data_IF_646222249131
#
_entry.id   IF_646222249131
#
_cell.length_a   1.000
_cell.length_b   1.000
_cell.length_c   1.000
_cell.angle_alpha   90.00
_cell.angle_beta   90.00
_cell.angle_gamma   90.00
#
_symmetry.space_group_name_H-M   'P 1'
#
loop_
_entity.id
_entity.type
_entity.pdbx_description
1 polymer ?
#
# COMPACT_ATOMS: atom_id res chain seq x y z
N UNK A 1 34.72 -56.19 -16.19
CA UNK A 1 33.81 -54.68 -14.89
C UNK A 1 33.11 -53.69 -16.06
N UNK A 2 31.41 -53.84 -16.04
CA UNK A 2 30.68 -52.72 -17.12
C UNK A 2 31.12 -51.22 -16.50
N UNK A 3 30.77 -50.56 -16.97
CA UNK A 3 30.96 -48.82 -16.83
C UNK A 3 30.19 -48.66 -15.92
N UNK A 4 31.06 -47.94 -14.78
CA UNK A 4 29.67 -47.27 -13.57
C UNK A 4 28.80 -47.03 -13.53
N UNK A 5 28.66 -46.26 -14.51
CA UNK A 5 26.89 -45.56 -14.57
C UNK A 5 25.88 -46.02 -15.77
N UNK A 6 26.21 -46.41 -16.45
CA UNK A 6 25.86 -46.79 -18.57
C UNK A 6 25.49 -48.38 -18.44
N UNK A 7 26.59 -48.98 -17.61
CA UNK A 7 26.92 -50.45 -17.29
C UNK A 7 27.24 -50.91 -18.80
N UNK A 8 28.03 -50.25 -19.50
CA UNK A 8 28.41 -50.71 -20.54
C UNK A 8 29.69 -51.85 -20.33
N UNK A 9 29.50 -53.27 -21.13
CA UNK A 9 30.34 -53.69 -21.10
C UNK A 9 31.79 -53.27 -21.75
N UNK A 10 32.92 -53.69 -21.00
CA UNK A 10 34.24 -53.64 -21.16
C UNK A 10 34.58 -54.61 -22.05
N UNK A 11 35.47 -54.49 -23.07
CA UNK A 11 36.11 -55.07 -24.05
C UNK A 11 37.12 -56.07 -22.75
N UNK A 12 37.11 -57.23 -23.00
CA UNK A 12 37.95 -58.58 -22.35
C UNK A 12 39.11 -58.50 -22.54
N UNK A 13 40.67 -58.97 -21.87
CA UNK A 13 41.75 -59.32 -22.23
C UNK A 13 41.92 -60.03 -22.95
N UNK A 14 41.38 -61.46 -23.63
CA UNK A 14 41.71 -62.23 -24.43
C UNK A 14 40.11 -62.28 -25.65
N UNK A 15 39.40 -61.68 -25.49
CA UNK A 15 38.12 -61.70 -26.19
C UNK A 15 38.60 -61.91 -28.03
N UNK A 16 37.90 -62.43 -28.64
CA UNK A 16 37.80 -62.27 -30.35
C UNK A 16 36.76 -61.23 -30.75
N UNK A 17 36.95 -61.11 -31.57
CA UNK A 17 35.70 -60.09 -32.63
C UNK A 17 35.35 -58.84 -31.41
N UNK A 18 36.78 -57.96 -31.18
CA UNK A 18 36.56 -56.90 -30.06
C UNK A 18 36.16 -55.41 -30.87
N UNK A 19 36.17 -55.59 -31.69
CA UNK A 19 34.97 -54.42 -32.41
C UNK A 19 33.60 -54.57 -32.11
N UNK A 20 33.11 -56.12 -32.03
CA UNK A 20 31.66 -55.99 -32.17
C UNK A 20 31.61 -55.68 -30.22
N UNK A 21 32.17 -55.71 -29.58
CA UNK A 21 31.93 -55.00 -28.45
C UNK A 21 32.24 -53.50 -28.27
N UNK A 22 33.28 -52.85 -29.09
CA UNK A 22 33.07 -51.47 -28.98
C UNK A 22 32.30 -51.04 -29.80
N UNK A 23 31.77 -51.32 -31.05
CA UNK A 23 30.77 -50.82 -31.66
C UNK A 23 29.26 -50.70 -30.21
N UNK A 24 28.84 -51.35 -30.08
CA UNK A 24 27.87 -51.67 -28.84
C UNK A 24 27.83 -50.75 -28.17
N UNK A 25 29.26 -50.98 -27.62
CA UNK A 25 30.26 -49.44 -26.08
C UNK A 25 29.49 -47.98 -26.33
N UNK A 26 29.56 -47.91 -27.75
CA UNK A 26 29.68 -46.48 -28.88
C UNK A 26 28.57 -45.98 -28.82
N UNK A 27 27.33 -47.60 -29.21
CA UNK A 27 26.36 -46.88 -29.62
C UNK A 27 25.27 -46.88 -28.39
N UNK A 28 25.77 -47.69 -26.91
CA UNK A 28 25.20 -46.97 -25.75
C UNK A 28 25.55 -45.60 -25.97
N UNK A 29 26.81 -45.65 -26.19
CA UNK A 29 26.87 -43.98 -25.12
C UNK A 29 26.23 -42.86 -26.02
N UNK A 30 26.42 -43.36 -27.55
CA UNK A 30 25.58 -42.17 -27.78
C UNK A 30 23.84 -41.85 -28.07
N UNK A 31 23.49 -43.36 -27.64
CA UNK A 31 21.95 -43.60 -27.02
C UNK A 31 21.66 -42.90 -26.09
N UNK A 32 22.38 -43.03 -25.19
CA UNK A 32 22.75 -42.31 -23.55
C UNK A 32 22.80 -41.13 -23.61
N UNK A 33 23.52 -40.53 -24.51
CA UNK A 33 23.42 -38.43 -24.62
C UNK A 33 21.70 -38.10 -25.71
N UNK A 34 21.66 -39.02 -26.66
CA UNK A 34 20.95 -38.43 -27.89
C UNK A 34 19.44 -39.31 -27.83
N UNK A 35 19.12 -40.48 -27.70
CA UNK A 35 18.14 -40.98 -28.04
C UNK A 35 16.91 -40.68 -26.92
N UNK A 36 15.95 -40.71 -27.64
CA UNK A 36 14.49 -40.31 -26.59
C UNK A 36 13.55 -41.56 -26.64
N UNK A 37 12.97 -41.91 -25.44
CA UNK A 37 12.49 -43.47 -25.57
C UNK A 37 10.99 -42.86 -25.36
N UNK A 38 9.93 -43.21 -25.97
CA UNK A 38 8.51 -42.91 -25.48
C UNK A 38 8.01 -43.75 -24.48
N UNK A 39 7.32 -43.84 -23.65
CA UNK A 39 7.11 -44.50 -22.77
C UNK A 39 5.32 -44.09 -22.46
N UNK A 40 4.51 -44.81 -22.47
CA UNK A 40 3.02 -44.92 -22.67
C UNK A 40 2.68 -45.06 -20.63
N UNK A 41 2.58 -44.09 -20.19
CA UNK A 41 2.42 -44.10 -18.28
C UNK A 41 0.73 -44.38 -18.47
N UNK A 42 0.14 -45.82 -17.95
CA UNK A 42 -0.93 -45.83 -17.27
C UNK A 42 -1.13 -44.59 -16.00
N UNK A 43 -2.99 -44.63 -15.87
CA UNK A 43 -3.21 -43.74 -14.62
C UNK A 43 -2.76 -44.47 -13.67
N UNK A 44 -1.41 -44.82 -12.97
CA UNK A 44 -0.24 -45.47 -12.43
C UNK A 44 0.80 -45.36 -12.36
N UNK A 45 1.68 -45.69 -11.09
CA UNK A 45 2.93 -45.33 -10.67
C UNK A 45 3.66 -46.09 -11.65
N UNK A 46 4.93 -45.57 -12.12
CA UNK A 46 5.74 -46.13 -13.17
C UNK A 46 7.14 -46.49 -13.09
N UNK A 47 7.83 -47.75 -13.15
CA UNK A 47 9.12 -47.88 -12.56
C UNK A 47 9.69 -48.11 -14.16
N UNK A 48 10.90 -47.64 -14.44
CA UNK A 48 11.70 -47.49 -15.52
C UNK A 48 12.68 -48.69 -15.43
N UNK A 49 12.95 -49.59 -16.27
CA UNK A 49 14.07 -50.77 -16.33
C UNK A 49 15.71 -50.16 -16.11
N UNK A 50 16.90 -50.68 -15.65
CA UNK A 50 18.37 -50.01 -15.78
C UNK A 50 18.17 -50.10 -17.30
N UNK A 51 18.15 -50.97 -18.03
CA UNK A 51 18.53 -49.86 -19.84
C UNK A 51 17.36 -49.21 -20.27
N UNK A 52 16.22 -48.98 -19.50
CA UNK A 52 15.55 -47.45 -20.40
C UNK A 52 16.22 -46.21 -19.59
N UNK A 53 16.89 -46.16 -18.41
CA UNK A 53 17.42 -44.94 -17.89
C UNK A 53 18.78 -44.88 -17.93
N UNK A 54 18.87 -46.62 -18.87
CA UNK A 54 20.77 -46.29 -19.15
C UNK A 54 20.98 -46.09 -20.85
N UNK A 55 19.60 -46.33 -21.65
CA UNK A 55 19.93 -46.15 -22.47
C UNK A 55 19.66 -44.66 -23.50
N UNK A 56 19.22 -44.22 -22.83
CA UNK A 56 18.42 -42.91 -23.54
C UNK A 56 18.47 -41.74 -22.90
N UNK A 57 18.98 -40.47 -23.35
CA UNK A 57 19.30 -39.09 -22.88
C UNK A 57 17.91 -38.40 -22.91
N UNK A 58 16.68 -38.95 -23.40
CA UNK A 58 15.58 -38.04 -22.99
C UNK A 58 14.36 -39.40 -22.70
N UNK A 59 13.72 -39.40 -21.84
CA UNK A 59 12.27 -39.96 -21.58
C UNK A 59 10.86 -39.27 -21.86
N UNK A 60 10.04 -39.59 -22.46
CA UNK A 60 9.10 -39.02 -22.69
C UNK A 60 7.93 -39.93 -22.23
N UNK A 61 6.61 -39.55 -21.14
CA UNK A 61 5.81 -39.79 -20.74
C UNK A 61 4.90 -39.75 -21.61
N UNK A 62 3.80 -40.73 -21.76
CA UNK A 62 2.54 -40.27 -22.23
C UNK A 62 1.32 -41.13 -22.10
N UNK A 63 -0.04 -40.84 -22.23
CA UNK A 63 -1.18 -41.24 -21.51
C UNK A 63 -2.06 -40.01 -20.99
N UNK A 64 -2.81 -40.81 -20.35
CA UNK A 64 -3.95 -39.65 -19.80
C UNK A 64 -4.22 -40.17 -18.45
N UNK A 65 -3.08 -38.85 -17.13
CA UNK A 65 -3.43 -38.94 -15.71
C UNK A 65 -4.67 -38.17 -15.01
N UNK A 66 -5.30 -38.98 -13.76
CA UNK A 66 -6.06 -38.33 -13.15
C UNK A 66 -5.66 -38.00 -11.62
N UNK A 67 -4.46 -38.45 -11.59
CA UNK A 67 -4.04 -37.84 -10.68
C UNK A 67 -1.83 -37.51 -10.23
N UNK A 68 -1.77 -37.17 -9.60
CA UNK A 68 -0.12 -36.85 -9.78
C UNK A 68 0.23 -38.26 -9.83
N UNK A 69 0.94 -38.72 -10.59
CA UNK A 69 1.82 -40.08 -10.26
C UNK A 69 3.63 -40.44 -10.38
N UNK A 70 3.87 -40.94 -9.45
CA UNK A 70 5.22 -41.63 -9.16
C UNK A 70 6.16 -41.93 -10.13
N UNK A 71 6.70 -41.25 -11.17
CA UNK A 71 7.72 -42.29 -11.68
C UNK A 71 8.98 -43.01 -11.02
N UNK A 72 9.56 -43.88 -11.05
CA UNK A 72 10.87 -44.67 -10.41
C UNK A 72 11.78 -44.95 -11.15
N UNK A 73 13.06 -43.91 -11.07
CA UNK A 73 14.04 -44.34 -11.97
C UNK A 73 15.09 -45.52 -10.80
N UNK A 74 15.90 -46.78 -11.65
CA UNK A 74 17.22 -47.12 -11.02
C UNK A 74 17.97 -46.41 -10.43
N UNK A 75 18.56 -46.45 -8.95
CA UNK A 75 19.74 -45.67 -8.68
C UNK A 75 20.87 -45.20 -9.19
N UNK A 76 21.18 -44.29 -9.52
CA UNK A 76 22.72 -44.29 -10.26
C UNK A 76 23.53 -42.69 -9.87
N UNK A 77 24.19 -42.65 -10.86
CA UNK A 77 25.06 -40.82 -11.00
C UNK A 77 24.48 -40.49 -11.89
N UNK A 78 23.58 -40.68 -12.62
CA UNK A 78 23.35 -40.47 -14.24
C UNK A 78 22.71 -39.18 -14.24
N UNK A 79 23.07 -38.33 -15.10
CA UNK A 79 22.36 -37.66 -15.78
C UNK A 79 21.13 -37.93 -17.33
N UNK A 80 20.34 -37.51 -17.15
CA UNK A 80 19.36 -37.20 -18.15
C UNK A 80 17.93 -36.40 -18.15
N UNK A 81 16.98 -36.26 -19.58
CA UNK A 81 15.76 -35.54 -19.21
C UNK A 81 14.75 -36.40 -18.81
N UNK A 82 13.82 -35.86 -18.85
CA UNK A 82 12.23 -36.42 -18.34
C UNK A 82 11.16 -35.27 -18.57
N UNK A 83 10.67 -35.64 -20.01
CA UNK A 83 9.65 -35.28 -19.67
C UNK A 83 7.63 -35.27 -19.64
N UNK A 84 7.10 -35.02 -19.36
CA UNK A 84 5.61 -35.31 -19.15
C UNK A 84 5.35 -34.37 -20.17
N UNK A 85 4.36 -35.43 -21.18
CA UNK A 85 3.70 -34.90 -22.24
C UNK A 85 2.45 -36.00 -21.91
N UNK A 86 2.20 -35.91 -20.98
CA UNK A 86 0.93 -36.64 -20.37
C UNK A 86 -0.09 -35.55 -20.49
N UNK A 87 -1.24 -36.26 -20.76
CA UNK A 87 -2.85 -35.37 -20.65
C UNK A 87 -3.31 -35.60 -18.99
N UNK A 88 -4.48 -34.23 -19.27
CA UNK A 88 -5.41 -34.17 -17.57
C UNK A 88 -4.72 -33.63 -16.48
N UNK A 89 -2.95 -33.17 -17.06
CA UNK A 89 -3.16 -31.74 -16.12
C UNK A 89 -2.51 -32.03 -15.26
N UNK A 90 -1.78 -33.47 -15.20
CA UNK A 90 -1.03 -33.87 -13.52
C UNK A 90 0.32 -33.87 -13.63
N UNK A 91 0.81 -33.48 -12.32
CA UNK A 91 2.34 -33.27 -12.18
C UNK A 91 3.03 -34.98 -12.79
N UNK A 92 4.17 -35.20 -12.91
CA UNK A 92 4.76 -36.40 -12.41
C UNK A 92 6.21 -36.48 -11.48
N UNK A 93 6.52 -37.37 -10.67
CA UNK A 93 7.11 -37.29 -9.19
C UNK A 93 8.26 -37.65 -9.56
N UNK A 94 9.21 -37.72 -10.08
CA UNK A 94 10.32 -38.23 -10.68
C UNK A 94 11.00 -38.66 -9.05
N UNK A 95 11.69 -40.26 -9.02
CA UNK A 95 12.55 -40.78 -7.97
C UNK A 95 13.49 -41.39 -7.99
N UNK A 96 13.91 -41.98 -7.14
CA UNK A 96 14.75 -42.92 -6.87
C UNK A 96 13.85 -43.96 -5.82
N UNK A 97 14.08 -45.80 -6.13
CA UNK A 97 13.07 -46.54 -5.31
C UNK A 97 13.92 -46.02 -3.23
N UNK A 98 13.12 -45.83 -2.41
CA UNK A 98 13.23 -45.76 -1.12
C UNK A 98 13.90 -44.13 -1.03
N UNK A 99 14.35 -43.24 -1.94
CA UNK A 99 14.46 -41.74 -1.62
C UNK A 99 13.13 -41.15 -1.09
N UNK A 100 13.08 -40.10 -0.28
CA UNK A 100 12.69 -39.29 -0.19
C UNK A 100 12.28 -37.83 -0.98
N UNK A 101 13.89 -37.56 -1.87
CA UNK A 101 13.73 -36.71 -2.91
C UNK A 101 12.69 -36.92 -3.94
N UNK A 102 12.57 -36.13 -4.18
CA UNK A 102 11.48 -36.15 -5.68
C UNK A 102 11.58 -34.58 -6.18
N UNK A 103 11.89 -34.91 -7.56
CA UNK A 103 11.62 -33.97 -8.53
C UNK A 103 10.22 -34.00 -9.40
N UNK A 104 9.81 -33.20 -9.54
CA UNK A 104 8.09 -32.56 -9.65
C UNK A 104 8.04 -32.26 -11.51
N UNK A 105 7.99 -33.26 -12.27
CA UNK A 105 7.55 -32.36 -13.63
C UNK A 105 6.10 -32.01 -14.07
N UNK A 106 6.08 -31.15 -13.99
CA UNK A 106 4.78 -30.53 -14.22
C UNK A 106 4.38 -30.86 -15.49
N UNK A 107 2.56 -30.62 -15.77
CA UNK A 107 2.30 -31.21 -17.43
C UNK A 107 2.99 -30.11 -18.58
N UNK A 108 3.52 -30.95 -19.56
CA UNK A 108 4.07 -29.93 -20.90
C UNK A 108 5.57 -29.87 -20.40
N UNK A 109 6.10 -29.77 -19.03
CA UNK A 109 7.56 -29.36 -19.12
C UNK A 109 8.87 -31.06 -19.30
N UNK A 110 9.78 -30.23 -19.33
CA UNK A 110 11.18 -31.14 -19.64
C UNK A 110 12.33 -30.66 -18.81
N UNK A 111 12.02 -31.35 -17.66
CA UNK A 111 13.25 -31.23 -16.63
C UNK A 111 14.73 -32.07 -17.07
N UNK A 112 16.03 -31.87 -17.19
CA UNK A 112 16.87 -32.19 -16.68
C UNK A 112 17.32 -32.27 -15.38
N UNK A 113 17.75 -34.05 -15.07
CA UNK A 113 17.49 -34.85 -13.58
C UNK A 113 19.09 -35.07 -13.18
N UNK A 114 19.90 -35.28 -12.15
CA UNK A 114 21.10 -35.69 -11.88
C UNK A 114 21.02 -36.86 -10.65
N UNK A 115 21.13 -37.54 -10.84
CA UNK A 115 21.57 -38.55 -9.93
C UNK A 115 22.68 -38.57 -9.06
N UNK A 116 22.89 -38.91 -7.44
CA UNK A 116 23.87 -38.79 -6.91
C UNK A 116 23.99 -40.44 -6.56
N UNK A 117 23.59 -41.40 -6.73
CA UNK A 117 23.43 -42.57 -6.74
C UNK A 117 22.30 -43.00 -5.48
N UNK A 118 22.05 -42.11 -4.84
CA UNK A 118 21.16 -42.15 -3.32
C UNK A 118 19.87 -41.43 -3.78
N UNK A 119 20.09 -40.36 -4.45
CA UNK A 119 18.85 -39.51 -4.68
C UNK A 119 18.83 -39.20 -6.15
N UNK A 120 17.64 -38.28 -6.64
CA UNK A 120 17.55 -37.68 -7.89
C UNK A 120 17.31 -36.18 -7.57
N UNK A 121 18.18 -35.45 -8.47
CA UNK A 121 17.43 -33.64 -8.11
C UNK A 121 17.58 -33.19 -10.07
N UNK A 122 16.88 -32.36 -9.75
CA UNK A 122 16.18 -31.43 -11.06
C UNK A 122 17.82 -30.61 -11.22
N UNK A 123 18.03 -30.49 -12.42
CA UNK A 123 18.68 -29.60 -12.73
C UNK A 123 18.28 -28.47 -13.39
N UNK A 124 18.85 -26.99 -12.75
CA UNK A 124 18.66 -26.21 -13.13
C UNK A 124 16.96 -25.30 -13.18
N UNK A 125 15.67 -25.69 -11.74
CA UNK A 125 15.14 -25.16 -11.60
C UNK A 125 15.26 -23.30 -11.32
N UNK A 126 14.29 -22.94 -11.94
CA UNK A 126 14.27 -21.47 -11.86
C UNK A 126 13.05 -21.28 -10.64
N UNK A 127 12.69 -21.04 -9.97
CA UNK A 127 11.54 -20.74 -8.91
C UNK A 127 10.10 -21.10 -9.54
N UNK A 128 9.75 -21.68 -9.34
CA UNK A 128 7.85 -22.34 -9.66
C UNK A 128 6.71 -21.27 -9.16
N UNK A 129 7.14 -20.85 -8.01
CA UNK A 129 6.69 -19.62 -7.38
C UNK A 129 7.06 -18.71 -6.63
N UNK A 130 7.20 -17.24 -6.76
CA UNK A 130 7.68 -16.70 -5.84
C UNK A 130 8.25 -16.80 -4.46
N UNK A 131 7.90 -17.75 -3.30
CA UNK A 131 8.59 -18.59 -2.40
C UNK A 131 9.14 -18.91 -2.73
N UNK A 132 9.46 -19.40 -3.52
CA UNK A 132 10.91 -20.72 -4.01
C UNK A 132 12.25 -20.02 -4.37
N UNK A 133 12.21 -18.79 -4.00
CA UNK A 133 13.62 -17.88 -4.03
C UNK A 133 14.25 -17.87 -2.56
N UNK A 134 15.29 -18.49 -2.41
CA UNK A 134 15.91 -18.43 -0.88
C UNK A 134 16.33 -16.99 -0.71
N UNK A 135 16.07 -16.05 -1.21
CA UNK A 135 16.01 -14.48 -0.54
C UNK A 135 14.48 -13.85 -0.66
N UNK A 136 13.47 -14.81 -0.37
CA UNK A 136 12.25 -14.15 -0.56
C UNK A 136 10.78 -14.66 0.68
N UNK A 137 10.40 -14.00 1.32
CA UNK A 137 9.30 -14.59 2.17
C UNK A 137 8.27 -14.30 1.53
N UNK A 138 7.08 -15.42 1.20
CA UNK A 138 5.60 -14.67 1.30
C UNK A 138 4.90 -14.99 2.43
N UNK A 139 5.42 -15.24 3.73
CA UNK A 139 4.63 -15.46 4.89
C UNK A 139 3.51 -14.57 5.09
N UNK A 140 2.97 -14.76 5.47
CA UNK A 140 1.65 -13.49 5.39
C UNK A 140 1.31 -12.89 4.18
N UNK A 141 1.39 -12.53 3.46
CA UNK A 141 1.38 -11.95 2.12
C UNK A 141 -0.34 -12.30 1.30
N UNK A 142 -0.70 -11.43 1.44
CA UNK A 142 -2.08 -11.08 0.50
C UNK A 142 -1.88 -10.87 -0.77
N UNK A 143 -3.30 -10.96 -1.82
CA UNK A 143 -3.55 -10.47 -3.15
C UNK A 143 -3.13 -8.93 -3.12
N UNK A 144 -2.74 -8.09 -3.25
CA UNK A 144 -2.33 -6.41 -3.75
C UNK A 144 -1.01 -6.14 -2.97
N UNK A 145 -0.55 -6.68 -1.64
CA UNK A 145 0.88 -6.31 -1.24
C UNK A 145 1.85 -6.40 -1.97
N UNK A 146 2.58 -5.36 -0.97
CA UNK A 146 3.95 -5.07 -1.61
C UNK A 146 5.18 -5.90 -1.17
N UNK A 147 6.04 -6.70 -1.45
CA UNK A 147 6.68 -6.65 -0.73
C UNK A 147 8.17 -5.82 -0.73
N UNK A 148 8.54 -5.87 0.40
CA UNK A 148 10.42 -4.61 0.69
C UNK A 148 11.55 -5.34 0.51
N UNK A 149 12.72 -4.65 0.32
CA UNK A 149 13.55 -5.56 0.65
C UNK A 149 14.51 -4.85 1.81
N UNK A 150 14.52 -5.42 2.89
CA UNK A 150 15.32 -5.37 4.35
C UNK A 150 16.71 -5.42 3.94
N UNK A 151 17.39 -5.31 2.90
CA UNK A 151 18.99 -5.75 3.13
C UNK A 151 19.21 -7.16 3.19
N UNK A 152 18.65 -8.12 2.91
CA UNK A 152 19.07 -9.63 2.99
C UNK A 152 17.48 -10.30 2.49
N UNK A 153 16.66 -10.17 2.51
CA UNK A 153 15.48 -10.67 1.90
C UNK A 153 14.33 -9.95 1.66
N UNK A 154 13.23 -10.68 0.36
CA UNK A 154 12.52 -9.66 0.50
C UNK A 154 10.79 -10.28 1.20
N UNK A 155 10.51 -9.61 1.98
CA UNK A 155 9.41 -9.82 2.56
C UNK A 155 8.08 -8.68 2.87
N UNK A 156 6.97 -9.22 2.97
CA UNK A 156 5.90 -8.77 3.42
C UNK A 156 5.92 -7.78 4.29
N UNK A 157 6.03 -6.54 4.05
CA UNK A 157 5.59 -5.40 5.11
C UNK A 157 4.07 -5.51 5.19
N UNK A 158 4.05 -5.83 6.37
CA UNK A 158 2.15 -5.36 6.64
C UNK A 158 1.74 -4.00 6.28
N UNK A 159 0.95 -3.55 5.35
CA UNK A 159 0.09 -2.29 4.61
C UNK A 159 0.96 -0.95 5.10
N UNK A 160 2.17 -0.48 4.55
CA UNK A 160 2.51 0.52 5.14
C UNK A 160 2.19 1.48 4.03
N UNK A 161 1.25 2.50 4.01
CA UNK A 161 0.55 3.30 3.55
C UNK A 161 1.32 4.07 2.81
N UNK A 162 1.13 3.66 1.65
CA UNK A 162 2.57 4.70 0.46
C UNK A 162 1.42 5.66 -0.32
N UNK A 163 0.14 5.71 0.01
CA UNK A 163 -0.41 7.11 -0.35
C UNK A 163 -0.42 8.31 0.42
N UNK A 164 0.85 9.00 0.09
CA UNK A 164 0.41 10.48 0.14
C UNK A 164 -0.65 10.92 -0.40
N UNK A 165 -1.77 10.65 0.47
CA UNK A 165 -3.20 10.95 -0.41
C UNK A 165 -2.57 12.61 -0.86
N UNK A 166 -2.77 13.12 -1.80
CA UNK A 166 -3.02 13.72 -2.65
C UNK A 166 -4.72 14.17 -2.15
N UNK A 167 -4.70 15.02 -1.11
CA UNK A 167 -6.20 15.33 -0.59
C UNK A 167 -6.23 15.98 -2.35
N UNK A 168 -7.56 15.46 -2.34
CA UNK A 168 -8.36 15.67 -4.10
C UNK A 168 -8.93 17.42 -4.05
N UNK A 169 -9.05 18.16 -4.55
CA UNK A 169 -8.96 19.62 -4.59
C UNK A 169 -10.71 19.40 -4.16
N UNK A 170 -10.26 20.80 -2.82
CA UNK A 170 -11.85 20.87 -2.06
C UNK A 170 -11.80 22.70 -2.39
N UNK A 171 -12.89 22.97 -2.92
CA UNK A 171 -13.50 24.17 -3.24
C UNK A 171 -14.58 24.50 -3.65
N UNK A 172 -15.19 25.87 -4.25
CA UNK A 172 -16.44 25.75 -4.83
C UNK A 172 -15.85 26.78 -5.53
N UNK A 173 -17.02 26.97 -6.73
CA UNK A 173 -16.94 28.01 -7.98
C UNK A 173 -18.77 28.54 -7.68
N UNK A 174 -18.96 29.58 -7.31
CA UNK A 174 -19.97 30.50 -7.63
C UNK A 174 -20.47 31.11 -8.66
N UNK A 175 -21.53 31.38 -9.34
CA UNK A 175 -21.43 32.23 -10.44
C UNK A 175 -23.40 32.95 -10.40
N UNK A 176 -23.66 34.25 -10.99
CA UNK A 176 -24.55 34.85 -11.93
C UNK A 176 -25.15 34.26 -12.96
N UNK A 177 -26.14 33.44 -13.24
CA UNK A 177 -26.63 33.37 -14.58
C UNK A 177 -27.20 34.21 -15.21
N UNK A 178 -27.70 35.81 -14.05
CA UNK A 178 -28.42 36.59 -14.87
C UNK A 178 -27.73 38.13 -14.28
N UNK A 179 -27.90 38.83 -14.89
CA UNK A 179 -27.59 40.27 -14.52
C UNK A 179 -27.64 40.86 -12.96
N UNK A 180 -27.31 41.70 -12.29
CA UNK A 180 -27.63 42.44 -11.10
C UNK A 180 -27.26 43.50 -10.75
N UNK A 181 -28.43 44.09 -10.52
CA UNK A 181 -28.49 45.64 -10.39
C UNK A 181 -27.97 45.84 -8.91
N UNK A 182 -27.36 46.49 -8.67
CA UNK A 182 -26.76 47.43 -7.62
C UNK A 182 -27.44 48.78 -7.38
N UNK A 183 -28.29 48.81 -6.77
CA UNK A 183 -29.82 49.94 -6.84
C UNK A 183 -28.73 50.85 -5.35
N UNK A 184 -28.41 50.52 -4.61
CA UNK A 184 -28.33 50.66 -3.41
C UNK A 184 -26.91 51.95 -3.29
N UNK A 185 -26.47 52.67 -3.18
CA UNK A 185 -25.21 53.50 -3.18
C UNK A 185 -24.70 54.25 -1.64
N UNK A 186 -23.15 53.76 -1.61
CA UNK A 186 -23.05 53.96 -0.22
C UNK A 186 -22.69 53.67 0.68
N UNK A 187 -23.01 52.03 0.09
CA UNK A 187 -22.91 50.76 1.45
C UNK A 187 -22.12 49.73 0.11
N UNK A 188 -21.82 48.79 0.79
CA UNK A 188 -21.68 47.31 0.49
C UNK A 188 -22.68 46.86 0.03
N UNK A 189 -22.42 46.23 -1.15
CA UNK A 189 -24.13 45.04 -1.16
C UNK A 189 -23.31 44.43 -1.88
N UNK A 190 -23.80 42.84 -0.88
CA UNK A 190 -23.19 41.71 -1.04
C UNK A 190 -23.69 40.99 -2.28
N UNK A 191 -23.13 40.62 -3.16
CA UNK A 191 -23.58 39.57 -4.62
C UNK A 191 -23.80 38.00 -4.05
N UNK A 192 -25.50 38.49 -4.37
CA UNK A 192 -26.06 37.08 -3.94
C UNK A 192 -25.83 36.25 -5.42
N UNK A 193 -25.05 34.68 -5.36
CA UNK A 193 -25.02 33.35 -5.73
C UNK A 193 -26.18 32.80 -6.79
N UNK A 194 -26.34 32.23 -7.90
CA UNK A 194 -27.57 31.44 -8.15
C UNK A 194 -27.13 30.35 -8.19
N UNK A 195 -26.13 29.31 -8.44
CA UNK A 195 -25.15 28.51 -8.53
C UNK A 195 -24.05 28.00 -8.23
N UNK A 196 -23.72 26.66 -8.09
CA UNK A 196 -22.26 26.44 -7.91
C UNK A 196 -21.83 25.59 -9.36
N UNK A 197 -21.13 25.36 -9.51
CA UNK A 197 -20.60 25.31 -10.95
C UNK A 197 -19.75 24.14 -10.39
N UNK A 198 -18.95 23.63 -8.86
CA UNK A 198 -18.67 22.77 -8.19
C UNK A 198 -18.86 23.08 -6.96
N UNK A 199 -18.89 22.79 -5.73
CA UNK A 199 -18.54 22.98 -4.50
C UNK A 199 -18.42 21.43 -3.55
N UNK A 200 -16.87 20.95 -3.83
CA UNK A 200 -16.69 19.91 -3.37
C UNK A 200 -16.68 19.57 -1.76
N UNK A 201 -16.96 21.03 -0.96
CA UNK A 201 -16.75 20.96 0.85
C UNK A 201 -18.03 21.66 0.96
N UNK A 202 -19.10 21.64 0.75
CA UNK A 202 -20.59 22.56 1.05
C UNK A 202 -20.05 23.47 1.35
N UNK A 203 -19.73 24.51 0.45
CA UNK A 203 -18.87 25.96 1.25
C UNK A 203 -19.91 26.84 0.86
N UNK A 204 -20.88 26.26 0.09
CA UNK A 204 -22.35 27.35 -0.31
C UNK A 204 -23.95 26.97 -0.34
N UNK A 205 -24.77 27.80 0.22
CA UNK A 205 -26.11 26.73 0.88
C UNK A 205 -26.68 28.02 0.18
N UNK A 206 -27.88 27.60 -0.47
CA UNK A 206 -28.60 28.57 -1.51
C UNK A 206 -29.51 28.89 -0.70
N UNK A 207 -29.57 28.68 1.01
CA UNK A 207 -30.94 29.80 2.20
C UNK A 207 -29.73 30.76 2.23
N UNK A 208 -28.48 30.49 2.12
CA UNK A 208 -27.59 32.06 2.35
C UNK A 208 -26.71 32.69 0.66
N UNK A 209 -27.22 32.90 0.30
CA UNK A 209 -26.78 33.23 -1.29
C UNK A 209 -25.31 33.80 -1.34
N UNK A 210 -25.46 34.77 -0.63
CA UNK A 210 -24.06 35.25 -0.69
C UNK A 210 -22.77 34.97 -0.25
N UNK A 211 -23.02 33.83 0.44
CA UNK A 211 -21.76 33.93 1.31
C UNK A 211 -21.16 32.35 0.90
N UNK A 212 -19.61 32.25 1.30
CA UNK A 212 -19.27 30.79 1.53
C UNK A 212 -18.39 30.87 2.43
N UNK A 213 -19.40 29.49 3.25
CA UNK A 213 -19.00 29.38 4.55
C UNK A 213 -17.77 28.00 4.60
N UNK A 214 -16.68 28.19 5.54
CA UNK A 214 -15.97 27.47 6.30
C UNK A 214 -16.45 26.16 6.44
N UNK A 215 -16.52 24.75 6.36
CA UNK A 215 -16.18 24.05 6.67
C UNK A 215 -15.38 23.55 8.17
N UNK A 216 -16.15 22.59 9.06
CA UNK A 216 -14.98 21.83 9.47
C UNK A 216 -13.69 21.46 9.09
N UNK A 217 -12.31 21.33 10.42
CA UNK A 217 -10.99 21.27 9.55
C UNK A 217 -10.58 22.00 8.29
N UNK A 218 -11.15 23.17 8.12
CA UNK A 218 -10.25 23.86 7.06
C UNK A 218 -9.49 25.80 7.75
N UNK A 219 -8.14 25.52 7.78
CA UNK A 219 -7.27 26.39 8.40
C UNK A 219 -7.05 27.26 7.43
N UNK A 220 -6.71 27.21 6.37
CA UNK A 220 -6.30 28.11 5.47
C UNK A 220 -7.05 28.05 4.07
N UNK A 221 -7.57 29.57 3.43
CA UNK A 221 -8.24 29.22 1.97
C UNK A 221 -7.91 30.71 1.25
N UNK A 222 -7.61 30.40 -0.30
CA UNK A 222 -7.67 31.59 -0.70
C UNK A 222 -9.02 31.74 -1.25
N UNK A 223 -9.57 33.18 -1.67
CA UNK A 223 -10.36 33.73 -2.87
C UNK A 223 -9.83 34.22 -4.11
N UNK A 224 -10.75 33.72 -5.02
CA UNK A 224 -10.56 34.40 -6.17
C UNK A 224 -11.87 35.03 -6.65
N UNK A 225 -12.25 36.43 -7.46
CA UNK A 225 -13.72 36.24 -8.08
C UNK A 225 -13.09 37.58 -9.18
N UNK A 226 -14.02 37.29 -9.70
CA UNK A 226 -14.79 38.67 -11.50
C UNK A 226 -15.55 39.25 -11.27
N UNK A 227 -15.99 40.34 -11.02
CA UNK A 227 -16.78 40.95 -11.86
C UNK A 227 -16.96 41.85 -13.14
N UNK A 228 -17.81 41.84 -13.86
CA UNK A 228 -18.16 42.58 -15.11
C UNK A 228 -19.20 43.61 -15.24
N UNK A 229 -18.67 44.64 -15.36
CA UNK A 229 -19.80 45.61 -15.26
C UNK A 229 -20.94 45.64 -16.68
N UNK A 230 -22.07 45.31 -16.86
CA UNK A 230 -23.04 46.39 -17.81
C UNK A 230 -23.07 47.13 -18.06
N UNK A 231 -23.26 47.93 -16.78
CA UNK A 231 -23.43 49.32 -16.73
C UNK A 231 -22.72 50.10 -16.01
N UNK A 232 -21.42 50.63 -15.94
CA UNK A 232 -20.24 50.78 -14.89
C UNK A 232 -20.95 52.46 -14.21
N UNK A 233 -21.04 52.03 -12.46
CA UNK A 233 -21.09 53.12 -12.24
C UNK A 233 -19.77 54.35 -11.62
N UNK A 234 -19.80 55.77 -11.54
CA UNK A 234 -19.06 56.25 -11.72
C UNK A 234 -17.91 56.43 -10.44
N UNK A 235 -18.19 55.70 -9.20
CA UNK A 235 -17.05 55.05 -8.51
C UNK A 235 -17.33 53.81 -7.69
N UNK A 236 -16.71 52.95 -7.81
CA UNK A 236 -16.84 51.23 -7.50
C UNK A 236 -15.44 50.73 -7.00
N UNK A 237 -16.50 50.08 -5.74
CA UNK A 237 -15.37 49.11 -5.15
C UNK A 237 -15.70 47.87 -4.93
N UNK A 238 -15.11 46.66 -5.19
CA UNK A 238 -15.18 45.38 -5.14
C UNK A 238 -14.11 44.98 -4.15
N UNK A 239 -14.59 44.07 -3.57
CA UNK A 239 -13.64 43.45 -2.08
C UNK A 239 -14.06 42.23 -1.47
N UNK A 240 -13.19 41.15 -1.50
CA UNK A 240 -13.41 40.20 -0.29
C UNK A 240 -13.68 40.78 0.83
N UNK A 241 -15.10 40.41 1.58
CA UNK A 241 -15.28 40.33 2.65
C UNK A 241 -15.55 39.15 3.83
N UNK A 242 -14.43 39.37 4.91
CA UNK A 242 -14.88 37.75 5.44
C UNK A 242 -16.01 38.28 7.09
N UNK A 243 -16.82 37.66 7.29
CA UNK A 243 -18.12 37.88 8.47
C UNK A 243 -18.57 39.18 8.05
N UNK A 244 -18.68 39.87 7.15
CA UNK A 244 -19.19 41.25 6.43
C UNK A 244 -18.21 42.23 6.40
N UNK A 245 -16.84 42.16 7.56
CA UNK A 245 -16.13 42.99 6.98
C UNK A 245 -14.80 42.97 6.37
N UNK A 246 -14.07 43.91 6.01
CA UNK A 246 -12.77 43.82 5.44
C UNK A 246 -11.46 42.98 5.89
N UNK A 247 -10.98 42.34 4.94
CA UNK A 247 -10.17 41.50 6.02
C UNK A 247 -8.33 42.17 5.11
N UNK A 248 -7.58 41.95 6.03
CA UNK A 248 -6.22 41.94 5.62
C UNK A 248 -5.88 40.97 4.52
N UNK A 249 -5.22 41.29 3.37
CA UNK A 249 -4.76 40.51 2.77
C UNK A 249 -6.38 39.91 2.09
N UNK A 250 -7.32 40.54 2.07
CA UNK A 250 -8.39 40.43 1.08
C UNK A 250 -8.53 40.98 -0.49
N UNK A 251 -8.56 40.28 -1.11
CA UNK A 251 -8.69 40.89 -2.77
C UNK A 251 -9.73 41.87 -2.42
N UNK A 252 -9.19 43.16 -3.30
CA UNK A 252 -9.95 44.44 -3.76
C UNK A 252 -9.27 45.52 -4.63
N UNK A 253 -10.23 45.57 -5.10
CA UNK A 253 -10.35 46.40 -6.40
C UNK A 253 -11.16 48.03 -6.53
N UNK A 254 -10.68 49.26 -6.84
CA UNK A 254 -11.19 50.53 -6.79
C UNK A 254 -10.88 51.23 -8.31
N UNK A 255 -12.05 51.86 -8.61
CA UNK A 255 -11.97 52.96 -9.42
C UNK A 255 -12.56 53.87 -8.94
N UNK A 256 -12.37 54.89 -9.27
CA UNK A 256 -12.85 56.84 -9.16
C UNK A 256 -12.50 57.24 -10.90
N UNK A 257 -13.87 57.42 -11.23
CA UNK A 257 -13.88 58.69 -12.33
C UNK A 257 -14.31 57.72 -13.76
N UNK A 258 -14.91 56.42 -13.56
CA UNK A 258 -14.85 55.34 -14.60
C UNK A 258 -16.52 55.26 -14.71
N UNK A 259 -17.25 55.78 -15.50
CA UNK A 259 -18.43 55.27 -16.20
C UNK A 259 -19.32 54.92 -17.15
N UNK A 260 -20.02 54.61 -17.75
CA UNK A 260 -21.37 54.43 -18.90
C UNK A 260 -20.24 53.45 -20.10
N UNK A 261 -19.40 52.05 -19.46
CA UNK A 261 -18.74 51.38 -20.15
C UNK A 261 -19.71 49.76 -20.02
N UNK A 262 -19.72 49.01 -21.03
CA UNK A 262 -20.36 47.83 -20.39
C UNK A 262 -19.61 46.67 -20.76
N UNK A 263 -17.89 46.70 -20.74
CA UNK A 263 -17.46 45.48 -20.55
C UNK A 263 -16.20 45.74 -19.14
N UNK A 264 -16.88 46.65 -18.18
CA UNK A 264 -15.79 46.49 -17.44
C UNK A 264 -15.38 45.51 -16.94
N UNK A 265 -14.13 44.53 -16.91
CA UNK A 265 -13.81 43.33 -16.06
C UNK A 265 -12.70 43.74 -14.52
N UNK A 266 -12.86 42.90 -13.52
CA UNK A 266 -12.42 43.60 -12.72
C UNK A 266 -11.72 41.96 -12.09
N UNK A 267 -10.65 41.20 -11.90
CA UNK A 267 -10.38 40.28 -11.46
C UNK A 267 -9.37 40.52 -9.85
N UNK A 268 -9.90 39.70 -9.01
CA UNK A 268 -9.16 39.87 -7.49
C UNK A 268 -8.87 38.49 -7.08
N UNK A 269 -7.97 38.45 -6.61
CA UNK A 269 -7.48 37.53 -5.37
C UNK A 269 -6.77 37.64 -4.18
N UNK A 270 -7.42 37.21 -3.21
CA UNK A 270 -6.81 37.18 -1.73
C UNK A 270 -5.75 36.55 -1.58
N UNK A 271 -4.91 37.41 -0.47
CA UNK A 271 -3.53 36.31 -0.21
C UNK A 271 -4.24 34.80 0.20
N UNK A 272 -2.85 33.93 1.24
CA UNK A 272 -4.00 33.01 1.97
C UNK A 272 -4.56 33.45 3.08
N UNK A 273 -5.79 33.60 3.06
CA UNK A 273 -6.35 33.44 4.58
C UNK A 273 -6.45 32.76 5.43
N UNK A 274 -6.46 32.87 6.90
CA UNK A 274 -6.30 31.95 8.01
C UNK A 274 -7.97 32.15 8.29
N UNK A 275 -8.77 30.78 8.31
CA UNK A 275 -9.69 30.26 9.03
C UNK A 275 -10.06 29.76 10.05
N UNK A 276 -11.65 29.52 10.21
CA UNK A 276 -12.09 28.78 11.57
C UNK A 276 -13.28 28.17 10.93
N UNK A 277 -13.27 26.95 11.62
CA UNK A 277 -15.36 26.78 10.94
C UNK A 277 -16.12 27.57 11.25
N UNK A 278 -16.98 28.14 10.09
CA UNK A 278 -18.24 28.95 10.54
C UNK A 278 -17.75 30.33 10.17
N UNK A 279 -16.50 30.62 9.89
CA UNK A 279 -16.16 31.98 9.24
C UNK A 279 -16.99 31.80 7.87
N UNK A 280 -17.13 32.98 7.15
CA UNK A 280 -17.74 32.81 5.83
C UNK A 280 -17.01 34.67 5.02
N UNK A 281 -17.11 34.09 3.74
CA UNK A 281 -16.46 35.17 3.02
C UNK A 281 -18.16 35.66 1.70
N UNK A 282 -17.19 36.38 1.61
CA UNK A 282 -18.30 37.05 0.17
C UNK A 282 -17.85 38.45 -0.64
N UNK A 283 -18.29 38.04 -1.87
CA UNK A 283 -17.81 38.98 -2.49
C UNK A 283 -18.78 40.51 -2.41
N UNK A 284 -18.36 41.37 -2.47
CA UNK A 284 -19.15 42.83 -2.53
C UNK A 284 -18.67 44.11 -2.84
N UNK A 285 -20.24 44.83 -3.75
CA UNK A 285 -19.50 46.01 -4.40
C UNK A 285 -20.04 47.62 -3.78
N UNK A 286 -19.14 48.37 -3.81
CA UNK A 286 -19.61 49.95 -2.94
C UNK A 286 -19.67 50.74 -4.02
N UNK A 287 -20.84 50.96 -4.23
CA UNK A 287 -20.92 51.74 -5.67
C UNK A 287 -21.66 53.25 -5.10
N UNK A 288 -21.15 54.33 -5.85
CA UNK A 288 -20.99 55.73 -5.77
C UNK A 288 -22.14 56.34 -6.53
N UNK A 289 -22.86 55.19 -7.80
CA UNK A 289 -23.98 55.61 -8.39
C UNK A 289 -24.71 54.24 -8.92
N UNK A 290 -25.66 54.33 -9.22
CA UNK A 290 -26.56 52.89 -9.74
C UNK A 290 -25.66 52.41 -10.71
N UNK A 291 -25.75 50.82 -10.31
CA UNK A 291 -24.55 50.06 -11.68
C UNK A 291 -25.44 48.61 -11.73
N UNK A 292 -25.22 48.06 -13.34
CA UNK A 292 -25.51 46.94 -12.89
C UNK A 292 -24.19 45.75 -13.31
N UNK A 293 -24.26 44.83 -12.79
CA UNK A 293 -23.15 43.46 -13.20
C UNK A 293 -23.49 42.45 -14.13
N UNK A 294 -22.99 41.98 -14.66
CA UNK A 294 -23.30 41.37 -15.68
C UNK A 294 -23.71 40.05 -15.32
N UNK A 295 -24.64 39.29 -15.81
CA UNK A 295 -24.18 37.67 -15.60
C UNK A 295 -23.76 36.79 -16.36
N UNK A 296 -24.14 35.78 -16.88
CA UNK A 296 -23.88 34.26 -17.84
C UNK A 296 -22.52 34.47 -17.77
N UNK A 297 -21.50 33.98 -16.72
CA UNK A 297 -20.30 33.19 -16.62
C UNK A 297 -19.61 34.73 -16.46
N UNK A 298 -19.90 35.68 -16.75
CA UNK A 298 -19.05 36.73 -16.36
C UNK A 298 -18.94 37.62 -15.17
N UNK A 299 -19.49 36.96 -13.96
CA UNK A 299 -19.58 37.30 -12.37
C UNK A 299 -19.59 35.89 -11.76
N UNK A 300 -18.45 36.10 -11.21
CA UNK A 300 -18.21 34.64 -10.15
C UNK A 300 -17.30 34.60 -9.23
N UNK A 301 -17.26 34.13 -7.98
CA UNK A 301 -16.23 33.97 -6.72
C UNK A 301 -16.28 32.51 -6.48
N UNK A 302 -14.74 32.23 -6.28
CA UNK A 302 -14.10 31.11 -5.93
C UNK A 302 -13.31 30.70 -4.94
N UNK A 303 -13.34 29.43 -4.13
CA UNK A 303 -12.37 29.28 -2.63
C UNK A 303 -12.18 28.09 -3.29
N UNK A 304 -10.78 28.32 -2.62
CA UNK A 304 -9.93 27.13 -2.37
C UNK A 304 -9.73 26.94 -1.19
N UNK A 305 -9.44 25.62 -0.82
CA UNK A 305 -9.05 25.13 0.32
C UNK A 305 -6.84 25.43 0.16
N UNK A 306 -6.73 25.87 0.94
CA UNK A 306 -5.31 25.78 0.95
C UNK A 306 -4.43 25.04 1.96
N UNK A 307 -5.10 24.59 2.90
CA UNK A 307 -4.36 23.90 4.25
C UNK A 307 -5.82 23.16 4.74
N UNK A 308 -5.72 21.93 5.82
CA UNK A 308 -6.75 21.62 6.63
C UNK A 308 -6.16 21.50 7.74
N UNK A 309 -6.58 21.12 8.96
CA UNK A 309 -6.24 21.00 10.17
C UNK A 309 -5.43 19.98 9.72
N UNK A 310 -6.03 18.57 9.47
CA UNK A 310 -5.43 17.16 9.31
C UNK A 310 -3.33 17.50 8.38
N UNK A 311 -3.65 18.35 7.66
CA UNK A 311 -2.41 19.07 6.85
C UNK A 311 -1.80 20.02 7.66
N UNK A 312 -2.05 20.36 8.07
CA UNK A 312 -1.13 21.46 9.38
C UNK A 312 -0.90 20.29 10.59
N UNK A 313 -1.40 19.31 10.60
CA UNK A 313 -1.02 18.11 11.72
C UNK A 313 -1.03 16.90 11.21
N UNK A 314 -0.14 16.39 9.80
CA UNK A 314 -0.40 15.33 9.33
C UNK A 314 -0.32 14.13 10.70
N UNK A 315 -1.00 12.57 10.14
CA UNK A 315 -0.72 11.79 11.27
C UNK A 315 0.78 11.32 11.10
N UNK A 316 1.17 11.32 12.15
CA UNK A 316 2.43 9.81 12.77
C UNK A 316 1.94 9.02 13.48
N UNK A 317 1.07 7.66 13.39
CA UNK A 317 0.53 7.12 14.13
C UNK A 317 2.10 6.00 14.49
N UNK A 318 1.54 5.95 15.47
CA UNK A 318 2.94 4.39 16.32
C UNK A 318 2.19 3.52 16.34
N UNK A 319 2.23 2.06 15.81
CA UNK A 319 1.34 1.06 15.77
C UNK A 319 2.19 0.07 16.58
N UNK A 320 1.73 -1.09 17.08
CA UNK A 320 1.99 -2.49 17.41
C UNK A 320 1.63 -3.32 17.71
N UNK A 321 1.84 -4.84 17.47
CA UNK A 321 1.22 -5.92 17.87
C UNK A 321 2.02 -7.07 18.50
N UNK A 322 1.87 -7.11 19.49
CA UNK A 322 2.05 -8.63 20.14
C UNK A 322 1.20 -9.56 20.07
N UNK A 323 1.87 -10.98 19.64
CA UNK A 323 0.72 -12.22 19.72
C UNK A 323 1.24 -12.93 21.08
N UNK A 324 -0.02 -13.33 21.44
CA UNK A 324 0.02 -14.35 22.72
C UNK A 324 0.28 -13.26 23.76
N UNK A 325 0.38 -13.93 24.73
CA UNK A 325 0.98 -12.73 25.76
C UNK A 325 2.16 -12.58 26.29
N UNK A 326 2.47 -11.58 27.05
CA UNK A 326 3.67 -10.38 27.06
C UNK A 326 4.06 -11.35 28.27
N UNK A 327 5.62 -11.27 28.40
CA UNK A 327 6.70 -11.67 29.48
C UNK A 327 6.36 -10.51 30.12
N UNK A 328 6.84 -10.67 31.51
CA UNK A 328 7.17 -9.55 32.28
C UNK A 328 8.44 -8.48 31.94
N UNK A 329 7.93 -7.19 32.11
CA UNK A 329 8.85 -6.35 31.55
C UNK A 329 9.13 -6.23 29.90
N UNK A 330 8.30 -7.40 29.11
CA UNK A 330 8.86 -7.10 27.52
C UNK A 330 8.80 -6.00 26.80
N UNK A 331 9.22 -5.13 26.22
CA UNK A 331 9.58 -4.41 25.36
C UNK A 331 8.71 -4.84 23.75
N UNK A 332 7.33 -4.36 23.57
CA UNK A 332 6.37 -5.02 22.95
C UNK A 332 6.18 -3.71 21.73
N UNK A 333 7.03 -2.69 21.81
CA UNK A 333 7.28 -1.90 20.42
C UNK A 333 8.54 -1.29 21.17
N UNK A 334 9.67 -1.02 20.37
CA UNK A 334 10.70 0.19 20.46
C UNK A 334 10.79 0.77 18.81
N UNK A 335 10.68 1.80 19.54
CA UNK A 335 10.93 2.63 17.97
C UNK A 335 12.12 3.86 17.97
N UNK A 336 13.05 4.59 17.04
CA UNK A 336 13.65 5.37 17.06
C UNK A 336 12.90 6.22 16.45
N UNK A 337 12.06 7.40 16.80
CA UNK A 337 11.66 8.58 16.23
C UNK A 337 12.87 9.43 15.42
N UNK A 338 11.84 8.96 13.84
CA UNK A 338 12.68 9.76 12.91
C UNK A 338 12.14 11.20 12.44
N UNK A 339 11.13 11.83 12.87
CA UNK A 339 10.52 12.76 12.78
C UNK A 339 9.67 13.51 14.08
N UNK A 340 9.88 14.54 13.98
CA UNK A 340 9.02 15.55 15.22
C UNK A 340 7.88 15.30 15.34
N UNK A 341 7.58 14.06 16.57
CA UNK A 341 5.92 13.73 16.00
C UNK A 341 5.80 14.42 17.97
N UNK A 342 4.16 14.95 17.63
CA UNK A 342 3.33 15.12 19.18
C UNK A 342 2.52 14.11 18.77
N UNK A 343 2.50 13.97 19.94
CA UNK A 343 1.70 12.89 20.96
C UNK A 343 0.34 13.68 22.16
N UNK A 344 -0.61 13.56 22.10
CA UNK A 344 -1.33 14.97 22.65
C UNK A 344 -1.56 14.27 24.24
N UNK A 345 -2.18 15.03 25.07
CA UNK A 345 -2.23 14.79 26.61
C UNK A 345 -3.72 13.57 26.36
N UNK A 346 -3.53 12.72 26.96
CA UNK A 346 -4.15 11.40 27.31
C UNK A 346 -4.32 10.25 26.11
N UNK A 347 -3.40 10.80 25.37
CA UNK A 347 -2.72 10.07 23.84
C UNK A 347 -4.38 9.71 23.34
N UNK A 348 -5.01 10.93 23.20
CA UNK A 348 -6.43 10.97 22.84
C UNK A 348 -6.20 10.67 21.17
N UNK A 349 -7.43 9.30 20.91
CA UNK A 349 -7.63 9.13 19.50
C UNK A 349 -6.56 7.95 19.73
N UNK A 350 -5.95 7.48 20.44
CA UNK A 350 -5.51 6.36 20.68
C UNK A 350 -6.22 4.76 20.82
N UNK A 351 -5.53 4.04 19.97
CA UNK A 351 -6.70 2.83 20.35
C UNK A 351 -5.66 1.57 20.56
N UNK A 352 -6.43 1.05 21.46
CA UNK A 352 -6.09 -0.34 21.42
C UNK A 352 -6.87 -1.84 21.83
N UNK A 353 -6.72 -2.96 21.39
CA UNK A 353 -7.31 -3.95 21.63
C UNK A 353 -6.33 -5.46 21.98
N UNK A 354 -7.24 -6.41 22.33
CA UNK A 354 -6.62 -7.65 22.92
C UNK A 354 -7.85 -8.74 22.55
N UNK A 355 -7.18 -9.39 21.71
CA UNK A 355 -7.56 -11.13 21.57
C UNK A 355 -8.27 -12.00 23.18
N UNK A 356 -7.78 -11.61 23.76
CA UNK A 356 -8.04 -12.54 25.09
C UNK A 356 -8.10 -11.45 26.33
N UNK A 357 -9.30 -11.12 27.05
CA UNK A 357 -9.60 -9.92 27.99
C UNK A 357 -8.37 -10.46 29.29
N UNK A 358 -7.91 -9.22 29.70
CA UNK A 358 -7.10 -8.87 31.09
C UNK A 358 -8.28 -9.87 32.21
N UNK A 359 -7.62 -10.45 32.89
CA UNK A 359 -8.64 -11.05 34.58
C UNK A 359 -8.01 -9.99 35.69
N UNK A 360 -7.19 -8.92 35.61
CA UNK A 360 -7.18 -8.06 36.41
C UNK A 360 -6.54 -6.19 35.65
N UNK A 361 -6.04 -5.33 36.02
CA UNK A 361 -5.91 -4.33 35.64
C UNK A 361 -4.31 -5.03 35.06
N UNK A 362 -3.90 -4.01 34.04
CA UNK A 362 -2.44 -4.68 33.10
C UNK A 362 -2.57 -3.20 32.86
N UNK A 363 -1.04 -2.58 33.04
CA UNK A 363 -0.67 -1.06 32.92
C UNK A 363 0.52 -1.61 31.90
N UNK A 364 0.92 -0.97 31.04
CA UNK A 364 1.64 -0.75 29.80
C UNK A 364 1.98 0.53 29.78
N UNK A 365 3.77 0.59 30.23
CA UNK A 365 4.59 2.00 30.49
C UNK A 365 4.79 2.19 29.08
N UNK A 366 4.13 3.59 28.90
CA UNK A 366 4.58 4.13 27.60
C UNK A 366 6.16 4.94 27.97
N UNK A 367 7.32 4.62 27.25
CA UNK A 367 8.57 5.59 27.63
C UNK A 367 9.30 5.89 26.79
N UNK A 368 9.75 7.39 26.73
CA UNK A 368 10.93 7.79 25.71
C UNK A 368 12.30 8.22 26.67
N UNK A 369 12.92 7.35 25.82
CA UNK A 369 14.44 7.04 26.36
C UNK A 369 14.54 6.90 27.63
N UNK A 370 13.55 5.80 27.80
CA UNK A 370 13.98 4.75 28.94
C UNK A 370 12.84 5.01 30.17
N UNK A 371 12.38 6.09 30.25
CA UNK A 371 11.64 7.63 31.00
C UNK A 371 9.99 6.97 30.64
N UNK A 372 9.19 6.98 31.83
CA UNK A 372 7.82 6.84 31.86
C UNK A 372 7.19 7.74 30.82
N UNK A 373 6.48 7.97 30.39
CA UNK A 373 5.74 9.59 29.69
C UNK A 373 3.79 8.99 29.72
N UNK A 374 3.84 7.49 29.79
CA UNK A 374 2.15 7.90 29.84
C UNK A 374 1.79 6.12 29.65
N UNK A 375 0.74 5.89 29.85
CA UNK A 375 0.57 4.30 30.24
C UNK A 375 -0.67 4.13 29.39
N UNK A 376 -0.90 2.94 28.87
CA UNK A 376 -2.19 2.45 27.95
C UNK A 376 -2.60 1.23 29.16
N UNK A 377 -3.56 0.92 29.90
CA UNK A 377 -4.12 0.53 30.30
C UNK A 377 -5.74 -0.05 30.08
N UNK A 378 -5.44 -1.96 30.06
CA UNK A 378 -6.42 -2.85 30.04
C UNK A 378 -7.23 -3.25 31.55
N UNK A 379 -8.50 -2.36 31.65
CA UNK A 379 -9.10 -3.03 33.14
C UNK A 379 -9.50 -4.14 33.06
N UNK A 380 -9.86 -5.22 34.48
CA UNK A 380 -10.08 -6.46 34.57
C UNK A 380 -11.57 -6.72 33.35
N UNK A 381 -11.62 -7.74 32.82
CA UNK A 381 -12.26 -8.18 31.75
C UNK A 381 -12.39 -7.57 30.62
N UNK A 382 -11.59 -6.02 30.48
CA UNK A 382 -11.78 -5.88 29.18
C UNK A 382 -10.57 -6.37 27.93
N UNK A 383 -11.49 -5.89 26.77
CA UNK A 383 -10.39 -5.94 25.35
C UNK A 383 -10.33 -4.90 24.85
N UNK A 384 -10.16 -3.60 25.60
CA UNK A 384 -9.72 -2.48 24.66
C UNK A 384 -8.90 -1.53 25.95
N UNK A 385 -8.40 -0.99 25.81
CA UNK A 385 -7.12 -0.77 26.67
C UNK A 385 -7.90 1.13 26.65
N UNK A 386 -7.66 1.99 28.22
CA UNK A 386 -7.78 3.31 28.13
C UNK A 386 -5.94 3.87 27.92
N UNK A 387 -5.95 5.02 27.58
CA UNK A 387 -4.81 5.55 27.46
C UNK A 387 -4.61 6.94 28.58
N UNK A 388 -3.75 7.35 28.82
CA UNK A 388 -3.41 7.97 30.42
C UNK A 388 -2.33 9.06 29.80
N UNK A 389 -1.97 10.09 29.84
CA UNK A 389 -0.88 10.66 29.57
C UNK A 389 -0.74 12.55 30.30
N UNK A 390 -0.50 12.55 31.49
CA UNK A 390 -0.62 14.01 32.17
C UNK A 390 -0.49 15.28 31.63
N UNK A 391 0.31 15.10 30.16
CA UNK A 391 0.35 16.79 29.42
C UNK A 391 0.86 15.96 27.81
N UNK A 392 0.22 16.84 27.04
CA UNK A 392 0.51 16.97 25.78
C UNK A 392 2.16 16.08 25.64
N UNK A 393 3.08 15.50 24.94
CA UNK A 393 4.30 14.93 24.75
C UNK A 393 4.87 15.65 23.26
N UNK A 394 5.86 15.92 22.84
CA UNK A 394 7.08 16.28 21.87
C UNK A 394 7.95 14.88 21.72
N UNK A 395 7.82 14.22 20.65
CA UNK A 395 8.91 13.19 20.49
C UNK A 395 10.06 13.70 19.82
N UNK A 396 11.25 14.27 19.62
CA UNK A 396 12.11 14.76 18.64
C UNK A 396 12.85 13.21 18.00
N UNK A 397 13.56 14.03 16.82
CA UNK A 397 14.49 12.94 16.25
C UNK A 397 15.32 11.81 16.45
N UNK A 398 15.54 10.98 17.06
CA UNK A 398 16.60 10.12 17.49
C UNK A 398 16.47 9.85 19.22
N UNK A 399 15.17 10.03 19.31
CA UNK A 399 14.66 9.72 20.70
C UNK A 399 14.18 8.18 20.31
N UNK A 400 13.77 7.66 21.54
CA UNK A 400 13.35 6.16 21.33
C UNK A 400 11.83 6.14 22.36
N UNK A 401 10.70 5.97 21.66
CA UNK A 401 9.44 5.32 21.95
C UNK A 401 9.68 3.84 22.35
N UNK A 402 9.55 3.75 23.27
CA UNK A 402 8.55 2.46 23.76
C UNK A 402 7.34 1.73 24.59
N UNK A 403 7.23 0.89 24.68
CA UNK A 403 5.81 0.27 25.11
C UNK A 403 6.44 -0.92 26.09
N UNK A 404 6.57 -1.15 26.69
CA UNK A 404 6.60 -2.13 28.34
C UNK A 404 5.67 -2.68 29.06
N UNK A 405 5.59 -3.99 29.06
CA UNK A 405 4.51 -4.75 29.88
C UNK A 405 4.67 -4.64 31.35
N UNK A 406 3.75 -4.64 32.03
CA UNK A 406 3.84 -4.90 33.04
C UNK A 406 4.86 -6.21 33.68
N UNK A 407 5.79 -5.89 34.98
CA UNK A 407 7.00 -6.44 35.94
C UNK A 407 5.74 -7.57 36.34
N UNK A 408 4.55 -7.61 36.47
CA UNK A 408 3.84 -8.61 36.70
C UNK A 408 2.59 -8.91 35.59
N UNK A 409 3.23 -9.78 34.75
CA UNK A 409 1.97 -9.87 33.33
C UNK A 409 0.71 -10.52 33.95
N UNK A 410 -0.41 -9.87 32.88
CA UNK A 410 -1.80 -10.44 33.78
C UNK A 410 -1.75 -11.92 32.90
N UNK A 411 -2.61 -12.42 33.92
CA UNK A 411 -2.54 -13.98 33.92
C UNK A 411 -3.04 -14.51 32.35
N UNK A 412 -4.13 -13.53 31.57
CA UNK A 412 -4.67 -13.98 30.55
C UNK A 412 -4.46 -13.14 29.34
N UNK A 413 -4.07 -12.16 29.54
CA UNK A 413 -4.46 -10.91 28.90
C UNK A 413 -3.52 -11.33 27.41
N UNK A 414 -3.82 -11.49 25.93
CA UNK A 414 -2.98 -11.66 24.76
C UNK A 414 -3.55 -11.28 23.59
N UNK A 415 -2.68 -11.44 22.44
CA UNK A 415 -2.80 -10.64 21.27
C UNK A 415 -3.19 -9.55 21.37
N UNK A 416 -2.43 -8.73 21.61
CA UNK A 416 -2.38 -7.25 21.90
C UNK A 416 -2.23 -6.15 20.56
N UNK A 417 -2.84 -5.92 19.90
CA UNK A 417 -2.92 -4.66 19.09
C UNK A 417 -3.24 -3.34 19.23
N UNK A 418 -2.32 -2.23 19.29
CA UNK A 418 -2.31 -1.11 19.90
C UNK A 418 -2.12 0.09 18.69
N UNK A 419 -2.26 1.20 18.57
CA UNK A 419 -2.13 2.31 17.67
C UNK A 419 -2.45 3.47 18.39
N UNK A 420 -1.07 4.49 18.86
CA UNK A 420 -0.94 5.85 19.05
C UNK A 420 -1.13 6.64 18.59
N UNK A 421 -2.01 7.49 18.87
CA UNK A 421 -2.35 8.73 17.65
C UNK A 421 -0.76 9.67 17.96
N UNK A 422 -0.62 10.33 17.05
CA UNK A 422 0.24 11.07 16.85
C UNK A 422 0.35 11.88 15.52
N UNK A 423 0.81 13.17 15.36
CA UNK A 423 0.92 14.38 14.50
C UNK A 423 2.02 15.20 14.17
N UNK A 424 2.88 15.04 12.87
CA UNK A 424 4.02 15.70 12.75
C UNK A 424 3.94 17.18 12.99
N UNK A 425 5.06 17.08 13.68
CA UNK A 425 5.63 18.72 14.36
C UNK A 425 6.71 19.15 12.47
N UNK A 426 5.73 20.29 12.28
CA UNK A 426 6.63 20.57 10.99
C UNK A 426 7.06 21.92 11.03
#
# INVERSE_FOLDING_TARGET
MPSPNLAVTHVAAAQNQKEVTINDAVDALDNAMNQALSVAMADANLTLTGTQANRNGLIILTGTLTASRILTLPANHRRLAIRNATNGGQDVRAKYAGSGAEVVIVPGATVLVQGNGGDLYGVGGGAGALGDLTDVSIAGAANGDVLQFDGAAWGATGVGIFNRALLPFRGALLRRSTNFSVATTGVYVALPWQSAEYDSGAFWDAGQPSRLTIPAGVTKVRIVGNIEWQTSPTSQLVEVRKNGNSVLGGGSFIVRGDSGYSNQMRNLSSAVLPVSAGDWFELAVYVGTTGELRGLERTWLAIEVVETADAADPPADISGYKAGKPAADEVIVRIPIARRTRLKIDLAGSHASAEVAATASADFDIRIDGVSSATMRFAAAATSATFIAASETVLEPGQVLSVVAPSTPDATLAGIGFTLAGTLVL
#
